data_IF_483696313143
#
_entry.id   IF_483696313143
#
_cell.length_a   1.000
_cell.length_b   1.000
_cell.length_c   1.000
_cell.angle_alpha   90.00
_cell.angle_beta   90.00
_cell.angle_gamma   90.00
#
_symmetry.space_group_name_H-M   'P 1'
#
loop_
_entity.id
_entity.type
_entity.pdbx_description
1 polymer ?
#
# COMPACT_ATOMS: atom_id res chain seq x y z
N UNK A 1 -8.34 4.88 -21.22
CA UNK A 1 -8.42 3.40 -20.43
C UNK A 1 -9.27 3.14 -19.95
N UNK A 2 -10.55 2.63 -20.03
CA UNK A 2 -11.68 2.10 -18.48
C UNK A 2 -10.95 1.65 -17.57
N UNK A 3 -9.71 2.20 -16.93
CA UNK A 3 -9.20 1.29 -15.62
C UNK A 3 -10.63 0.39 -14.77
N UNK A 4 -11.69 0.95 -14.39
CA UNK A 4 -12.74 0.60 -13.94
C UNK A 4 -13.64 -0.90 -14.29
N UNK A 5 -13.63 -0.27 -15.43
CA UNK A 5 -14.11 -1.83 -16.52
C UNK A 5 -13.00 -3.09 -16.26
N UNK A 6 -11.60 -2.80 -16.32
CA UNK A 6 -11.10 -3.51 -16.49
C UNK A 6 -10.32 -4.11 -15.03
N UNK A 7 -10.42 -3.37 -13.91
CA UNK A 7 -10.85 -3.98 -12.45
C UNK A 7 -12.01 -4.73 -12.01
N UNK A 8 -13.34 -4.67 -12.74
CA UNK A 8 -13.99 -5.45 -12.30
C UNK A 8 -14.09 -6.58 -12.65
N UNK A 9 -13.28 -6.54 -14.74
CA UNK A 9 -13.19 -7.54 -15.52
C UNK A 9 -12.21 -8.67 -14.44
N UNK A 10 -11.00 -8.51 -14.63
CA UNK A 10 -10.41 -8.95 -13.62
C UNK A 10 -10.72 -9.80 -12.29
N UNK A 11 -11.16 -8.65 -11.05
CA UNK A 11 -11.80 -9.28 -9.76
C UNK A 11 -12.54 -10.49 -10.42
N UNK A 12 -13.92 -10.47 -10.93
CA UNK A 12 -14.61 -11.17 -11.18
C UNK A 12 -14.00 -13.00 -11.54
N UNK A 13 -12.97 -12.60 -12.71
CA UNK A 13 -11.98 -13.80 -12.90
C UNK A 13 -11.29 -14.26 -11.32
N UNK A 14 -10.81 -13.26 -10.61
CA UNK A 14 -9.91 -14.21 -9.44
C UNK A 14 -10.96 -14.63 -8.43
N UNK A 15 -12.41 -14.10 -8.30
CA UNK A 15 -13.33 -14.27 -7.65
C UNK A 15 -13.96 -15.55 -7.91
N UNK A 16 -13.47 -16.13 -9.19
CA UNK A 16 -14.39 -17.32 -9.86
C UNK A 16 -13.01 -18.75 -9.77
N UNK A 17 -11.99 -17.88 -9.47
CA UNK A 17 -10.95 -18.84 -8.71
C UNK A 17 -10.05 -18.97 -7.67
N UNK A 18 -10.58 -18.10 -6.85
CA UNK A 18 -10.38 -17.50 -5.54
C UNK A 18 -8.87 -18.59 -4.90
N UNK A 19 -9.39 -19.98 -5.13
CA UNK A 19 -8.60 -21.09 -4.46
C UNK A 19 -7.36 -21.23 -5.06
N UNK A 20 -7.19 -20.96 -6.36
CA UNK A 20 -5.99 -20.99 -7.52
C UNK A 20 -5.00 -19.91 -7.04
N UNK A 21 -5.35 -18.80 -6.06
CA UNK A 21 -4.59 -17.65 -6.31
C UNK A 21 -3.95 -17.89 -5.44
N UNK A 22 -3.19 -16.67 -4.94
CA UNK A 22 -2.12 -16.70 -3.92
C UNK A 22 -2.27 -16.94 -2.55
N UNK A 23 -1.74 -17.38 -1.59
CA UNK A 23 -2.26 -17.41 -0.52
C UNK A 23 -2.55 -15.70 0.29
N UNK A 24 -2.22 -14.96 0.08
CA UNK A 24 -2.57 -13.88 0.50
C UNK A 24 -4.30 -13.83 0.29
N UNK A 25 -4.41 -14.10 -1.12
CA UNK A 25 -5.22 -13.24 -2.08
C UNK A 25 -6.65 -14.48 -1.40
N UNK A 26 -6.03 -16.21 -1.51
CA UNK A 26 -7.23 -16.87 -0.70
C UNK A 26 -7.55 -16.26 0.81
N UNK A 27 -6.62 -15.92 1.75
CA UNK A 27 -7.38 -15.40 3.02
C UNK A 27 -8.03 -14.10 2.61
N UNK A 28 -8.60 -13.58 1.72
CA UNK A 28 -9.06 -12.31 1.85
C UNK A 28 -10.27 -12.36 0.67
N UNK A 29 -11.52 -11.71 1.33
CA UNK A 29 -12.61 -12.12 0.89
C UNK A 29 -12.85 -11.38 -0.50
N UNK A 30 -13.45 -11.86 -2.17
CA UNK A 30 -13.01 -10.94 -3.06
C UNK A 30 -14.26 -9.83 -3.01
N UNK A 31 -13.81 -8.76 -2.08
CA UNK A 31 -15.11 -7.42 -2.36
C UNK A 31 -14.33 -6.37 -1.65
N UNK A 32 -15.27 -5.36 -1.85
CA UNK A 32 -14.72 -4.49 -1.70
C UNK A 32 -16.03 -3.90 -0.39
N UNK A 33 -15.64 -2.32 0.59
CA UNK A 33 -16.25 -1.44 1.53
C UNK A 33 -16.97 -0.51 0.48
N UNK A 34 -18.44 -0.25 0.77
CA UNK A 34 -19.06 0.68 -0.24
C UNK A 34 -18.20 2.17 -0.12
N UNK A 35 -18.45 2.10 -1.11
CA UNK A 35 -18.01 3.62 -2.12
C UNK A 35 -18.23 4.94 -1.16
N UNK A 36 -17.16 5.48 -1.03
CA UNK A 36 -17.45 7.04 -0.39
C UNK A 36 -17.87 8.19 -1.58
N UNK A 37 -19.11 9.17 -0.38
CA UNK A 37 -19.38 9.83 -1.37
C UNK A 37 -18.61 11.06 -1.80
N UNK A 38 -18.67 12.06 -2.38
CA UNK A 38 -17.89 13.31 -3.05
C UNK A 38 -17.82 14.21 -0.99
N UNK A 39 -18.85 14.05 -1.26
CA UNK A 39 -19.38 15.10 0.16
C UNK A 39 -17.96 14.31 0.98
N UNK A 40 -17.86 13.37 2.00
CA UNK A 40 -17.14 12.29 2.39
C UNK A 40 -15.97 12.85 2.54
N UNK A 41 -15.71 12.37 0.63
CA UNK A 41 -13.92 12.79 0.60
C UNK A 41 -13.91 14.22 0.57
N UNK A 42 -14.43 14.84 0.10
CA UNK A 42 -14.01 16.55 0.38
C UNK A 42 -13.83 16.65 1.62
N UNK A 43 -14.63 16.36 2.92
CA UNK A 43 -14.88 16.37 4.26
C UNK A 43 -13.13 16.08 4.75
N UNK A 44 -12.98 14.77 3.84
CA UNK A 44 -11.55 14.11 4.56
C UNK A 44 -10.32 14.96 4.01
N UNK A 45 -10.33 15.77 2.90
CA UNK A 45 -9.55 16.39 2.65
C UNK A 45 -9.36 17.75 3.02
N UNK A 46 -10.70 18.37 3.30
CA UNK A 46 -10.58 19.63 4.27
C UNK A 46 -9.95 19.87 5.40
N UNK A 47 -10.17 18.47 6.05
CA UNK A 47 -9.67 18.53 7.64
C UNK A 47 -8.08 18.00 7.37
N UNK A 48 -7.58 17.53 6.42
CA UNK A 48 -6.63 16.97 6.17
C UNK A 48 -5.32 18.45 6.12
N UNK A 49 -5.96 19.23 5.52
CA UNK A 49 -5.55 20.26 4.51
C UNK A 49 -4.93 19.18 3.12
N UNK A 50 -5.71 18.36 2.59
CA UNK A 50 -4.66 18.01 1.58
C UNK A 50 -5.67 17.64 0.32
N UNK A 51 -5.07 17.04 -1.26
CA UNK A 51 -6.29 16.77 -1.93
C UNK A 51 -5.63 15.45 -2.26
N UNK A 52 -6.32 14.33 -2.30
CA UNK A 52 -6.10 12.97 -2.47
C UNK A 52 -5.50 13.07 -4.27
N UNK A 53 -4.66 11.95 -4.59
CA UNK A 53 -4.27 11.65 -6.00
C UNK A 53 -5.56 11.42 -6.76
N UNK A 54 -5.62 11.64 -8.18
CA UNK A 54 -6.97 11.52 -8.78
C UNK A 54 -7.16 10.07 -9.10
N UNK A 55 -6.24 9.26 -9.05
CA UNK A 55 -6.87 7.75 -9.64
C UNK A 55 -6.91 7.14 -7.73
N UNK A 56 -6.40 7.54 -7.01
CA UNK A 56 -7.06 6.88 -6.03
C UNK A 56 -8.78 7.46 -5.39
N UNK A 57 -8.67 8.81 -5.36
CA UNK A 57 -9.67 9.74 -5.47
C UNK A 57 -10.90 8.58 -6.21
N UNK A 58 -11.15 8.82 -7.66
CA UNK A 58 -11.67 7.74 -8.32
C UNK A 58 -11.74 6.25 -7.83
N UNK A 59 -10.92 6.11 -7.28
CA UNK A 59 -11.04 4.44 -6.83
C UNK A 59 -11.97 4.43 -5.23
N UNK A 60 -11.52 5.02 -4.44
CA UNK A 60 -12.58 4.97 -3.32
C UNK A 60 -13.72 5.51 -3.59
N UNK A 61 -14.22 6.33 -4.58
CA UNK A 61 -15.95 6.97 -5.25
C UNK A 61 -16.45 5.96 -5.98
N UNK A 62 -15.59 4.78 -6.72
CA UNK A 62 -16.14 3.86 -7.84
C UNK A 62 -16.07 2.66 -7.30
N UNK A 63 -14.82 1.96 -7.23
CA UNK A 63 -15.04 0.84 -6.95
C UNK A 63 -14.95 0.89 -5.07
N UNK A 64 -14.50 0.70 -4.21
CA UNK A 64 -14.45 1.18 -2.95
C UNK A 64 -13.84 1.05 -1.92
N UNK A 65 -14.63 1.71 -0.97
CA UNK A 65 -12.85 1.89 0.43
C UNK A 65 -12.61 1.44 1.19
N UNK A 66 -10.98 0.66 0.32
CA UNK A 66 -10.12 -0.52 0.89
C UNK A 66 -11.11 -1.86 0.69
N UNK A 67 -10.54 -3.24 0.93
CA UNK A 67 -11.37 -4.18 0.91
C UNK A 67 -10.01 -5.19 0.04
N UNK A 68 -10.62 -6.07 -1.44
CA UNK A 68 -9.56 -7.08 -1.74
C UNK A 68 -8.37 -6.02 -2.39
N UNK A 69 -6.83 -6.64 -1.65
CA UNK A 69 -6.01 -6.46 -2.71
C UNK A 69 -4.88 -6.32 -2.25
N UNK A 70 -3.65 -6.10 -2.57
CA UNK A 70 -2.46 -6.56 -1.82
C UNK A 70 -1.90 -6.83 -0.36
N UNK A 71 -0.96 -7.84 -0.08
CA UNK A 71 -0.64 -7.78 1.43
C UNK A 71 -2.29 -8.79 2.10
N UNK A 72 -2.69 -7.98 2.87
CA UNK A 72 -4.18 -8.29 3.60
C UNK A 72 -5.07 -7.35 3.02
N UNK A 73 -4.85 -7.11 2.03
CA UNK A 73 -5.51 -5.85 1.70
C UNK A 73 -5.73 -4.34 2.00
N UNK A 74 -6.65 -3.66 1.10
CA UNK A 74 -6.96 -2.63 1.27
C UNK A 74 -7.85 -1.93 2.26
N UNK A 75 -6.36 -0.82 3.48
CA UNK A 75 -7.38 -0.24 4.18
C UNK A 75 -8.44 0.68 3.61
N UNK A 76 -9.55 0.98 4.20
CA UNK A 76 -10.69 2.58 4.52
C UNK A 76 -9.33 3.57 4.67
N UNK A 77 -10.27 4.36 4.14
CA UNK A 77 -9.23 6.02 4.30
C UNK A 77 -9.37 6.73 5.71
N UNK A 78 -10.69 6.43 6.38
CA UNK A 78 -10.30 6.70 7.85
C UNK A 78 -9.36 5.74 8.40
N UNK A 79 -8.86 4.83 8.20
CA UNK A 79 -7.73 3.68 9.30
C UNK A 79 -6.46 3.94 8.60
N UNK A 80 -6.09 4.23 6.71
CA UNK A 80 -4.76 5.03 6.05
C UNK A 80 -4.25 5.59 6.98
N UNK A 81 -4.61 6.46 7.94
CA UNK A 81 -4.36 7.46 8.78
C UNK A 81 -3.42 7.46 10.14
N UNK A 82 -3.19 5.68 9.88
CA UNK A 82 -2.47 5.90 11.47
C UNK A 82 -1.68 5.08 11.11
N UNK A 83 -0.58 5.01 11.87
CA UNK A 83 0.94 4.01 12.01
C UNK A 83 0.60 2.87 12.81
N UNK A 84 0.58 1.54 12.21
CA UNK A 84 0.29 0.93 12.99
C UNK A 84 1.50 -0.07 13.47
N UNK A 85 2.98 0.32 13.19
CA UNK A 85 4.20 -0.30 13.31
C UNK A 85 4.32 0.20 15.06
N UNK A 86 3.96 1.34 15.30
CA UNK A 86 4.11 2.09 16.47
C UNK A 86 2.92 1.72 17.83
N UNK A 87 3.52 1.57 18.77
CA UNK A 87 2.94 0.88 19.65
C UNK A 87 1.46 1.60 20.06
N UNK A 88 1.39 3.08 19.89
CA UNK A 88 0.73 3.98 20.16
C UNK A 88 -0.30 4.50 19.41
N UNK A 89 0.18 3.67 18.15
CA UNK A 89 -0.56 3.72 17.18
C UNK A 89 -0.64 5.47 16.35
N UNK A 90 0.11 6.78 16.37
CA UNK A 90 -0.20 7.79 16.22
C UNK A 90 -0.92 8.19 14.42
N UNK A 91 -1.20 9.07 14.93
CA UNK A 91 -1.76 9.33 13.09
C UNK A 91 -0.60 9.93 12.71
N UNK A 92 -0.46 9.82 11.25
CA UNK A 92 0.30 10.43 10.26
C UNK A 92 0.27 11.42 10.01
N UNK A 93 0.83 12.56 9.86
CA UNK A 93 0.79 14.23 9.32
C UNK A 93 0.41 14.45 8.10
N UNK A 94 -0.53 14.38 7.19
CA UNK A 94 -0.89 14.43 5.93
C UNK A 94 -0.49 15.71 5.61
N UNK A 95 -0.67 16.49 5.81
CA UNK A 95 -0.22 18.04 5.87
C UNK A 95 0.91 17.90 5.48
N UNK A 96 2.08 17.62 6.04
CA UNK A 96 3.48 17.95 5.55
C UNK A 96 4.00 16.87 4.92
N UNK A 97 4.95 17.71 3.83
CA UNK A 97 5.19 16.65 2.54
C UNK A 97 6.20 14.87 3.10
N UNK A 98 5.68 14.46 2.46
CA UNK A 98 6.61 13.50 2.90
C UNK A 98 8.01 13.88 2.09
N UNK A 99 9.28 13.53 2.62
CA UNK A 99 10.52 14.04 2.61
C UNK A 99 11.41 13.48 1.71
N UNK A 100 10.94 12.35 1.05
CA UNK A 100 12.19 11.85 0.53
C UNK A 100 11.34 11.67 -1.49
N UNK A 101 12.27 11.76 -2.58
CA UNK A 101 12.35 11.29 -3.58
C UNK A 101 13.19 9.82 -4.22
N UNK A 102 13.89 9.35 -3.54
CA UNK A 102 14.44 8.18 -3.89
C UNK A 102 14.30 7.17 -2.90
N UNK A 103 14.63 5.75 -2.87
CA UNK A 103 14.92 4.99 -1.80
C UNK A 103 15.76 5.34 -0.69
N UNK A 104 15.31 5.26 0.45
CA UNK A 104 16.00 5.87 1.79
C UNK A 104 15.45 4.35 2.49
N UNK A 105 17.60 4.44 3.23
CA UNK A 105 17.58 3.87 4.48
C UNK A 105 18.73 4.82 5.02
N UNK A 106 18.62 4.09 6.57
CA UNK A 106 20.00 4.91 7.26
C UNK A 106 20.97 4.49 6.83
N UNK A 107 21.92 5.12 7.39
CA UNK A 107 23.65 4.40 6.53
C UNK A 107 24.17 3.39 7.33
N UNK A 108 23.74 3.92 8.66
CA UNK A 108 24.10 2.91 10.23
C UNK A 108 23.51 1.32 9.98
N UNK A 109 22.57 1.21 9.28
CA UNK A 109 21.58 -0.54 8.98
C UNK A 109 22.61 -1.33 8.11
N UNK A 110 23.43 -1.06 7.15
CA UNK A 110 24.14 -1.22 6.12
C UNK A 110 25.79 -1.87 7.24
N UNK A 111 25.86 -1.24 8.16
CA UNK A 111 27.38 -1.44 8.89
C UNK A 111 27.42 -2.08 9.97
N UNK A 112 25.58 -2.27 10.48
CA UNK A 112 25.55 -2.96 11.84
C UNK A 112 25.79 -4.18 11.93
N UNK A 113 26.45 -4.70 12.91
CA UNK A 113 26.29 -6.31 13.34
C UNK A 113 25.36 -6.98 13.66
N UNK A 114 24.22 -7.28 13.18
CA UNK A 114 23.25 -7.81 13.30
C UNK A 114 22.98 -9.05 14.43
N UNK A 115 24.13 -10.02 14.58
CA UNK A 115 24.90 -11.32 14.73
C UNK A 115 24.97 -10.86 16.15
N UNK A 116 25.55 -9.90 16.61
CA UNK A 116 26.12 -9.63 17.90
C UNK A 116 25.74 -8.50 18.76
N UNK A 117 24.63 -7.54 18.23
CA UNK A 117 24.34 -6.75 18.93
C UNK A 117 23.03 -6.61 18.27
N UNK A 118 21.89 -5.69 19.40
CA UNK A 118 21.04 -4.37 19.59
C UNK A 118 20.82 -3.45 19.14
N UNK A 119 20.28 -2.45 18.21
CA UNK A 119 20.13 -1.27 17.74
C UNK A 119 19.82 -0.65 19.59
N UNK A 120 20.26 0.49 19.70
CA UNK A 120 19.54 1.27 20.82
C UNK A 120 18.37 1.54 20.41
N UNK A 121 17.22 1.69 22.03
CA UNK A 121 16.07 1.99 21.63
C UNK A 121 15.66 3.26 20.70
N UNK A 122 16.03 4.81 21.03
CA UNK A 122 16.54 5.69 20.59
C UNK A 122 16.46 5.69 19.28
N UNK A 123 17.33 4.87 19.01
CA UNK A 123 17.67 4.91 17.22
C UNK A 123 16.71 4.19 16.59
N UNK A 124 16.20 3.15 16.99
CA UNK A 124 15.48 2.17 16.88
C UNK A 124 13.57 3.38 16.47
N UNK A 125 13.07 3.81 17.49
CA UNK A 125 12.51 5.20 17.53
C UNK A 125 12.52 5.97 16.62
N UNK A 126 13.92 6.29 16.29
CA UNK A 126 14.05 7.83 15.64
C UNK A 126 13.94 6.98 13.77
N UNK A 127 14.24 6.09 14.08
CA UNK A 127 14.26 5.38 12.43
C UNK A 127 12.62 4.71 12.13
N UNK A 128 11.81 4.60 12.76
CA UNK A 128 10.86 4.04 12.61
C UNK A 128 9.52 5.15 13.35
N UNK A 129 10.16 6.67 13.06
CA UNK A 129 9.09 7.55 13.86
C UNK A 129 8.38 7.93 12.33
N UNK A 130 7.29 8.20 12.50
CA UNK A 130 6.27 9.27 11.85
C UNK A 130 6.39 9.67 10.50
N UNK A 131 7.41 10.63 10.97
CA UNK A 131 8.15 12.47 9.98
C UNK A 131 8.73 11.07 8.85
N UNK A 132 8.84 10.46 9.19
CA UNK A 132 9.54 9.54 7.54
C UNK A 132 8.75 9.70 6.72
N UNK A 133 7.48 9.03 7.27
CA UNK A 133 6.17 8.76 6.45
C UNK A 133 4.64 10.11 6.46
N UNK A 134 5.11 11.24 7.17
CA UNK A 134 4.78 12.36 6.89
C UNK A 134 3.87 12.45 4.91
N UNK A 135 3.00 13.06 5.12
CA UNK A 135 2.34 13.46 3.81
C UNK A 135 1.89 11.70 2.82
N UNK A 136 1.86 10.59 3.62
CA UNK A 136 1.58 9.49 3.07
C UNK A 136 0.02 8.75 4.02
N UNK A 137 -0.39 8.14 3.13
CA UNK A 137 -1.72 7.46 3.71
C UNK A 137 -0.97 5.71 3.62
N UNK A 138 -0.86 5.18 4.31
CA UNK A 138 -0.86 3.70 5.02
C UNK A 138 -2.25 2.83 4.43
N UNK A 139 -2.11 2.45 2.94
CA UNK A 139 -2.64 1.66 2.02
C UNK A 139 -3.44 0.30 2.48
N UNK A 140 -2.19 -0.61 2.32
CA UNK A 140 -2.38 -1.73 2.67
C UNK A 140 -1.15 -2.43 3.59
N UNK A 141 -1.31 -3.43 4.65
CA UNK A 141 -0.31 -4.00 5.29
C UNK A 141 0.04 -5.57 4.62
N UNK A 142 1.81 -5.11 4.70
CA UNK A 142 2.07 -6.31 3.84
C UNK A 142 2.01 -7.58 4.64
N UNK A 143 2.41 -7.48 6.05
CA UNK A 143 2.81 -8.36 7.02
C UNK A 143 3.83 -8.41 8.18
N UNK A 144 4.33 -8.34 8.75
CA UNK A 144 5.72 -7.88 9.90
C UNK A 144 5.75 -6.80 10.37
N UNK A 145 4.83 -5.78 10.18
CA UNK A 145 4.54 -4.39 10.49
C UNK A 145 5.42 -3.65 8.88
N UNK A 146 5.31 -4.30 7.68
CA UNK A 146 5.51 -3.36 6.82
C UNK A 146 4.03 -3.33 5.58
N UNK A 147 4.45 -2.18 5.24
CA UNK A 147 3.61 -1.44 4.50
C UNK A 147 3.54 -0.89 3.10
N UNK A 148 2.45 -0.75 2.66
CA UNK A 148 2.28 0.30 1.15
C UNK A 148 1.86 1.34 1.62
N UNK A 149 2.75 2.64 1.11
CA UNK A 149 2.16 3.73 1.00
C UNK A 149 1.61 4.39 -0.10
N UNK A 150 0.32 5.09 0.07
CA UNK A 150 0.56 6.27 -1.26
C UNK A 150 0.61 8.05 -0.55
N UNK A 151 1.86 8.14 -1.36
CA UNK A 151 2.30 9.51 -1.04
C UNK A 151 0.90 10.57 -1.54
N UNK A 152 0.34 11.43 -0.63
CA UNK A 152 -0.92 12.54 -0.70
C UNK A 152 -0.13 13.55 -0.48
N UNK A 153 1.22 14.07 -0.16
CA UNK A 153 1.53 15.39 -0.08
C UNK A 153 2.64 15.47 -0.66
N UNK A 154 3.55 15.92 -1.26
CA UNK A 154 5.01 16.54 -1.76
C UNK A 154 5.28 16.30 -2.93
N UNK A 155 6.56 16.03 -3.40
CA UNK A 155 7.04 15.84 -5.11
C UNK A 155 6.35 14.56 -5.52
N UNK A 156 6.73 13.43 -4.15
CA UNK A 156 5.89 12.07 -4.97
C UNK A 156 4.71 11.48 -5.20
N UNK A 157 3.41 12.78 -4.89
CA UNK A 157 2.05 12.80 -4.85
C UNK A 157 1.76 11.86 -6.13
N UNK A 158 0.89 10.66 -5.25
CA UNK A 158 0.19 9.86 -6.23
C UNK A 158 1.20 8.59 -6.48
N UNK A 159 2.53 8.99 -6.41
CA UNK A 159 3.03 7.39 -5.93
C UNK A 159 2.84 6.37 -4.86
N UNK A 160 2.95 4.92 -5.25
CA UNK A 160 3.10 3.83 -4.14
C UNK A 160 4.56 3.55 -3.76
N UNK A 161 4.86 3.48 -2.43
CA UNK A 161 5.91 3.50 -1.74
C UNK A 161 5.70 2.03 -0.57
N UNK A 162 6.60 1.46 -0.46
CA UNK A 162 6.83 0.18 0.46
C UNK A 162 7.45 0.51 1.00
N UNK A 163 7.11 0.15 2.23
CA UNK A 163 7.72 0.70 4.02
C UNK A 163 7.99 -0.28 4.65
N UNK A 164 9.22 -0.64 4.54
CA UNK A 164 10.10 -1.79 5.10
C UNK A 164 10.95 -1.58 6.10
N UNK A 165 10.40 -0.14 7.09
CA UNK A 165 11.56 0.33 8.02
C UNK A 165 11.25 -1.00 8.91
N UNK A 166 10.08 -1.60 9.53
CA UNK A 166 9.66 -3.11 10.72
C UNK A 166 10.69 -3.87 10.19
N UNK A 167 11.72 -3.97 9.19
CA UNK A 167 12.67 -5.08 8.80
C UNK A 167 14.01 -4.59 8.49
N UNK A 168 14.29 -2.95 8.39
CA UNK A 168 15.13 -2.76 8.30
C UNK A 168 15.51 -2.83 6.89
N UNK A 169 14.77 -2.76 5.81
CA UNK A 169 14.79 -2.24 4.42
C UNK A 169 14.35 -0.68 3.76
N UNK A 170 13.78 -0.58 5.13
CA UNK A 170 13.66 1.45 4.38
C UNK A 170 12.21 1.28 3.50
N UNK A 171 12.58 2.38 2.96
CA UNK A 171 11.63 3.51 2.68
C UNK A 171 11.90 3.31 0.69
N UNK A 172 11.07 2.36 -0.07
CA UNK A 172 10.95 1.49 -1.51
C UNK A 172 9.90 2.21 -2.39
N UNK A 173 10.16 3.07 -3.24
CA UNK A 173 9.36 3.30 -4.19
C UNK A 173 9.08 2.04 -5.03
N UNK A 174 7.46 1.83 -5.57
CA UNK A 174 7.02 1.33 -6.51
C UNK A 174 7.13 1.26 -8.02
N UNK A 175 7.99 0.46 -8.64
CA UNK A 175 9.00 1.04 -9.90
C UNK A 175 8.00 -0.44 -10.68
N UNK A 176 7.60 0.16 -12.18
CA UNK A 176 7.29 -0.41 -13.37
C UNK A 176 8.62 0.32 -14.56
N UNK A 177 8.84 -0.32 -15.55
CA UNK A 177 9.15 0.26 -16.87
C UNK A 177 9.83 1.18 -16.72
N UNK A 178 10.85 1.27 -15.70
CA UNK A 178 11.77 2.59 -15.41
C UNK A 178 10.93 4.11 -15.06
N UNK A 179 9.75 3.51 -14.32
CA UNK A 179 9.34 5.13 -13.62
C UNK A 179 8.63 4.37 -12.38
N UNK A 180 7.87 5.32 -11.58
CA UNK A 180 7.55 5.05 -10.10
C UNK A 180 5.38 4.55 -10.52
N UNK A 181 5.52 3.79 -9.25
CA UNK A 181 4.26 3.45 -10.41
C UNK A 181 2.81 4.51 -9.23
N UNK A 182 2.35 4.86 -10.06
CA UNK A 182 0.59 5.21 -9.52
C UNK A 182 -0.24 4.34 -8.50
N UNK A 183 -1.17 4.84 -8.02
CA UNK A 183 -2.09 3.87 -7.39
C UNK A 183 -2.98 3.18 -8.31
N UNK A 184 -2.99 3.29 -9.20
CA UNK A 184 -3.76 2.44 -10.09
C UNK A 184 -2.72 1.48 -10.91
N UNK A 185 -1.68 1.89 -11.40
CA UNK A 185 -0.70 1.05 -12.02
C UNK A 185 -0.60 0.04 -11.32
N UNK A 186 -0.57 0.55 -10.09
CA UNK A 186 0.37 -0.83 -8.43
C UNK A 186 -0.70 -1.45 -8.33
N UNK A 187 -2.39 -1.09 -8.24
CA UNK A 187 -3.58 -2.18 -8.12
C UNK A 187 -3.65 -3.34 -9.52
N UNK A 188 -3.47 -2.44 -10.36
CA UNK A 188 -3.99 -3.43 -11.61
C UNK A 188 -2.41 -4.26 -11.95
N UNK A 189 -1.19 -4.03 -11.31
CA UNK A 189 -0.09 -5.14 -11.95
C UNK A 189 -0.61 -6.12 -10.79
N UNK A 190 -0.71 -5.81 -9.30
CA UNK A 190 -1.06 -7.05 -8.40
C UNK A 190 -2.27 -7.35 -8.78
N UNK A 191 -3.68 -7.40 -9.26
CA UNK A 191 -4.36 -8.21 -10.28
C UNK A 191 -3.96 -9.09 -11.26
N UNK A 192 -3.06 -8.88 -11.79
CA UNK A 192 -2.55 -9.27 -13.32
C UNK A 192 -1.65 -10.16 -12.39
N UNK A 193 -1.02 -9.99 -11.27
CA UNK A 193 0.03 -11.15 -10.74
C UNK A 193 -0.57 -11.90 -10.03
N UNK A 194 -1.82 -11.50 -9.68
CA UNK A 194 -2.60 -12.63 -8.85
C UNK A 194 -3.45 -14.02 -9.90
N UNK A 195 -3.82 -13.17 -10.91
CA UNK A 195 -4.58 -13.70 -12.43
C UNK A 195 -3.37 -14.53 -13.15
N UNK A 196 -2.33 -14.37 -13.17
CA UNK A 196 -0.64 -15.38 -13.66
C UNK A 196 -0.86 -16.23 -12.57
N UNK A 197 -1.10 -16.22 -11.55
CA UNK A 197 -0.30 -17.30 -10.10
C UNK A 197 -1.80 -18.21 -10.39
N UNK A 198 -3.21 -17.79 -10.71
CA UNK A 198 -4.49 -18.60 -10.59
C UNK A 198 -3.97 -19.45 -11.72
N UNK A 199 -3.41 -19.06 -13.10
CA UNK A 199 -3.57 -19.75 -14.34
C UNK A 199 -2.24 -20.82 -14.44
N UNK A 200 -1.17 -20.17 -13.92
CA UNK A 200 -0.11 -21.52 -13.47
C UNK A 200 -0.97 -22.33 -12.87
N UNK A 201 -1.19 -22.32 -11.50
CA UNK A 201 -1.51 -23.16 -10.51
C UNK A 201 -3.16 -24.04 -11.33
N UNK A 202 -3.78 -23.39 -12.32
CA UNK A 202 -4.96 -24.20 -13.17
C UNK A 202 -3.93 -25.41 -14.20
N UNK A 203 -2.67 -24.40 -14.77
CA UNK A 203 -2.22 -25.20 -15.97
C UNK A 203 -1.41 -26.48 -14.94
N UNK A 204 -0.71 -26.16 -14.00
CA UNK A 204 0.08 -27.19 -13.75
C UNK A 204 -0.99 -28.68 -13.21
N UNK A 205 -2.30 -28.54 -12.59
CA UNK A 205 -3.33 -28.84 -11.96
C UNK A 205 -3.81 -30.36 -13.21
N UNK A 206 -3.40 -29.61 -14.49
CA UNK A 206 -3.92 -30.43 -15.51
C UNK A 206 -2.87 -31.39 -16.40
N UNK A 207 -1.63 -31.21 -15.72
CA UNK A 207 -0.39 -32.05 -16.35
C UNK A 207 0.14 -33.01 -15.13
N UNK A 208 -0.84 -33.09 -14.00
CA UNK A 208 -0.69 -33.98 -12.68
C UNK A 208 -1.97 -35.23 -13.16
#
# INVERSE_FOLDING_TARGET
MNWKKEILEKLAFIKSHVKSASLGAKEQEVSYNPCLSEEDIATFEHKHCITLPEDYRSFISEIGNGGFGPGHGLLPLDKAIVDFKLRDKPNISLNEKFPYSDNWNEEWIASFDWEEEYPETEIVDAYISTAHIAGCLQISHFGHGCTFLLVVNGDEKGHVWFDGRADYSGLIPKMTDGHKMSFMEWYISYLDMEIENINKSLTDSIND
#
